data_IF_681464276879
#
_entry.id   IF_681464276879
#
_cell.length_a   1.000
_cell.length_b   1.000
_cell.length_c   1.000
_cell.angle_alpha   90.00
_cell.angle_beta   90.00
_cell.angle_gamma   90.00
#
_symmetry.space_group_name_H-M   'P 1'
#
loop_
_entity.id
_entity.type
_entity.pdbx_description
1 polymer ?
#
# COMPACT_ATOMS: atom_id res chain seq x y z
N UNK A 1 24.47 10.37 12.82
CA UNK A 1 23.44 11.21 12.37
C UNK A 1 24.24 11.07 10.60
N UNK A 2 25.63 11.21 10.56
CA UNK A 2 25.97 11.04 9.10
C UNK A 2 25.75 9.69 8.21
N UNK A 3 25.25 8.66 9.26
CA UNK A 3 25.37 7.40 8.41
C UNK A 3 23.49 7.29 7.46
N UNK A 4 22.63 8.08 8.72
CA UNK A 4 21.38 8.56 8.14
C UNK A 4 21.06 9.76 6.89
N UNK A 5 22.07 10.24 7.22
CA UNK A 5 21.95 11.61 5.99
C UNK A 5 22.95 10.86 4.54
N UNK A 6 23.50 9.83 4.81
CA UNK A 6 24.34 9.19 3.25
C UNK A 6 23.08 8.45 2.96
N UNK A 7 22.61 7.60 3.50
CA UNK A 7 21.37 6.84 2.99
C UNK A 7 20.19 7.45 2.07
N UNK A 8 19.63 9.07 2.94
CA UNK A 8 18.62 9.39 2.55
C UNK A 8 19.12 10.47 0.98
N UNK A 9 20.45 10.33 1.08
CA UNK A 9 21.02 11.03 -0.23
C UNK A 9 20.63 9.87 -1.49
N UNK A 10 21.49 9.13 -0.96
CA UNK A 10 21.50 7.79 -1.96
C UNK A 10 20.00 7.05 -2.72
N UNK A 11 19.60 7.45 -1.57
CA UNK A 11 17.37 6.67 -1.75
C UNK A 11 17.22 7.86 -2.86
N UNK A 12 17.66 9.61 -2.35
CA UNK A 12 17.05 10.38 -3.29
C UNK A 12 17.51 10.22 -5.06
N UNK A 13 18.82 10.24 -4.73
CA UNK A 13 19.92 10.34 -6.03
C UNK A 13 19.20 8.98 -6.89
N UNK A 14 18.85 7.45 -6.62
CA UNK A 14 18.62 6.48 -6.97
C UNK A 14 17.13 6.35 -7.88
N UNK A 15 15.98 7.37 -6.61
CA UNK A 15 14.72 7.83 -7.49
C UNK A 15 14.66 8.57 -8.42
N UNK A 16 15.38 10.30 -8.32
CA UNK A 16 15.75 11.14 -9.53
C UNK A 16 15.78 10.36 -10.94
N UNK A 17 17.16 9.71 -10.63
CA UNK A 17 17.25 8.66 -12.16
C UNK A 17 16.54 7.53 -12.26
N UNK A 18 15.77 7.04 -11.67
CA UNK A 18 15.13 6.01 -12.07
C UNK A 18 13.54 6.48 -12.22
N UNK A 19 12.99 7.20 -11.78
CA UNK A 19 11.46 8.05 -11.65
C UNK A 19 11.36 9.30 -12.02
N UNK A 20 12.48 9.99 -12.28
CA UNK A 20 12.37 11.71 -12.54
C UNK A 20 12.51 13.08 -11.25
N UNK A 21 12.52 13.87 -11.78
CA UNK A 21 12.41 14.66 -10.61
C UNK A 21 10.62 15.26 -9.87
N UNK A 22 9.93 15.19 -10.85
CA UNK A 22 8.51 15.45 -10.52
C UNK A 22 7.61 14.45 -9.58
N UNK A 23 8.07 13.04 -9.90
CA UNK A 23 7.98 11.55 -9.30
C UNK A 23 8.61 11.89 -7.84
N UNK A 24 9.75 12.22 -7.56
CA UNK A 24 10.98 12.21 -6.60
C UNK A 24 10.20 13.62 -5.78
N UNK A 25 9.71 14.57 -6.19
CA UNK A 25 9.28 15.66 -4.99
C UNK A 25 7.88 14.73 -4.74
N UNK A 26 7.16 14.27 -5.22
CA UNK A 26 6.00 13.88 -4.83
C UNK A 26 5.91 12.98 -3.83
N UNK A 27 6.91 11.90 -4.03
CA UNK A 27 7.53 11.18 -3.06
C UNK A 27 8.12 11.35 -2.10
N UNK A 28 8.67 12.68 -1.68
CA UNK A 28 9.08 13.55 -0.53
C UNK A 28 8.10 14.42 -0.03
N UNK A 29 7.10 14.76 -0.94
CA UNK A 29 6.09 15.16 0.03
C UNK A 29 5.14 14.77 0.42
N UNK A 30 4.64 12.86 0.06
CA UNK A 30 3.88 12.30 0.21
C UNK A 30 4.62 11.37 1.37
N UNK A 31 6.20 11.35 1.65
CA UNK A 31 6.42 10.94 2.47
C UNK A 31 6.75 11.70 3.77
N UNK A 32 7.31 12.87 3.54
CA UNK A 32 7.78 13.72 4.25
C UNK A 32 6.18 14.42 5.32
N UNK A 33 5.06 14.67 4.64
CA UNK A 33 3.91 15.35 5.67
C UNK A 33 3.24 14.49 6.27
N UNK A 34 3.55 13.05 6.15
CA UNK A 34 2.73 12.00 7.28
C UNK A 34 4.05 11.75 8.30
N UNK A 35 4.85 11.75 7.71
CA UNK A 35 6.48 11.67 8.82
C UNK A 35 6.53 12.92 9.97
N UNK A 36 6.17 14.09 9.54
CA UNK A 36 6.08 14.85 10.45
C UNK A 36 4.50 15.33 11.12
N UNK A 37 3.83 15.02 10.57
CA UNK A 37 2.23 15.12 10.58
C UNK A 37 1.30 14.00 11.21
N UNK A 38 2.27 13.14 11.29
CA UNK A 38 1.58 11.60 11.13
C UNK A 38 0.02 11.26 11.09
N UNK A 39 -0.01 12.00 9.79
CA UNK A 39 -1.27 11.99 8.86
C UNK A 39 -1.40 12.14 7.62
N UNK A 40 -1.97 10.43 6.87
CA UNK A 40 -1.72 10.34 5.39
C UNK A 40 -1.79 11.43 4.43
N UNK A 41 -1.69 11.83 3.30
CA UNK A 41 -2.34 12.56 2.16
C UNK A 41 -3.28 11.58 1.34
N UNK A 42 -4.86 12.58 1.67
CA UNK A 42 -5.67 11.10 0.91
C UNK A 42 -5.42 11.15 -0.80
N UNK A 43 -5.15 12.31 -1.50
CA UNK A 43 -4.61 12.56 -2.82
C UNK A 43 -4.21 11.84 -2.98
N UNK A 44 -3.06 11.46 -2.86
CA UNK A 44 -1.97 10.58 -3.14
C UNK A 44 -2.02 8.91 -2.68
N UNK A 45 -3.05 8.70 -1.50
CA UNK A 45 -3.48 7.75 -1.52
C UNK A 45 -4.79 6.75 -1.87
N UNK A 46 -5.93 7.52 -2.39
CA UNK A 46 -7.10 7.18 -3.24
C UNK A 46 -6.74 6.50 -4.35
N UNK A 47 -6.69 5.28 -5.04
CA UNK A 47 -6.69 4.42 -5.63
C UNK A 47 -8.07 4.29 -6.70
N UNK A 48 -8.91 3.96 -5.79
CA UNK A 48 -10.85 4.02 -6.20
C UNK A 48 -11.74 4.68 -4.86
N UNK A 49 -12.46 5.35 -5.57
CA UNK A 49 -13.51 5.55 -4.20
C UNK A 49 -13.05 4.89 -3.16
N UNK A 50 -13.24 3.66 -2.59
CA UNK A 50 -13.20 2.53 -1.59
C UNK A 50 -11.69 2.27 -0.98
N UNK A 51 -10.99 2.03 -2.00
CA UNK A 51 -9.48 1.87 -1.58
C UNK A 51 -8.49 2.53 -1.77
N UNK A 52 -7.67 2.70 -0.68
CA UNK A 52 -6.38 3.45 -0.74
C UNK A 52 -5.81 3.01 -0.24
N UNK A 53 -4.29 3.26 -0.63
CA UNK A 53 -3.18 2.53 -0.12
C UNK A 53 -2.20 4.02 0.09
N UNK A 54 -1.56 4.02 1.14
CA UNK A 54 -0.64 4.89 1.59
C UNK A 54 0.85 4.20 2.80
N UNK A 55 0.65 5.28 3.79
CA UNK A 55 1.62 5.60 4.90
C UNK A 55 1.83 4.70 6.13
N UNK A 56 2.01 4.55 7.23
CA UNK A 56 1.84 4.69 8.18
C UNK A 56 1.50 5.80 8.89
N UNK A 57 0.74 5.60 9.74
CA UNK A 57 -0.17 7.45 10.41
C UNK A 57 -0.09 7.01 11.95
N UNK A 58 -0.07 8.24 12.73
CA UNK A 58 0.05 8.60 13.90
C UNK A 58 -1.52 8.79 14.17
N UNK A 59 -2.13 8.60 15.56
CA UNK A 59 -3.23 9.08 16.63
C UNK A 59 -3.87 10.31 15.25
N UNK A 60 -3.17 11.14 15.43
CA UNK A 60 -3.69 12.45 14.22
C UNK A 60 -4.44 11.93 13.00
N UNK A 61 -3.54 10.95 11.97
CA UNK A 61 -4.05 9.85 11.27
C UNK A 61 -5.50 9.05 11.01
N UNK A 62 -5.64 8.20 12.34
CA UNK A 62 -6.30 7.56 12.43
C UNK A 62 -7.36 8.65 13.04
N UNK A 63 -7.23 9.53 13.60
CA UNK A 63 -9.22 10.55 13.99
C UNK A 63 -9.14 11.24 12.70
N UNK A 64 -8.45 11.23 11.51
CA UNK A 64 -8.69 12.13 10.30
C UNK A 64 -9.06 11.19 9.35
N UNK A 65 -8.52 9.54 9.44
CA UNK A 65 -8.96 8.61 8.52
C UNK A 65 -10.53 8.38 9.30
N UNK A 66 -11.02 8.27 10.82
CA UNK A 66 -12.03 7.68 11.13
C UNK A 66 -13.13 9.07 10.66
N UNK A 67 -13.03 10.07 10.91
CA UNK A 67 -13.41 11.51 10.03
C UNK A 67 -14.00 11.43 8.96
N UNK A 68 -13.25 10.63 8.07
CA UNK A 68 -13.42 10.73 6.53
C UNK A 68 -14.26 8.99 6.33
N UNK A 69 -14.78 8.67 7.14
CA UNK A 69 -15.70 7.30 7.26
C UNK A 69 -14.86 6.12 6.45
N UNK A 70 -13.38 6.09 7.44
CA UNK A 70 -12.52 4.95 6.76
C UNK A 70 -13.06 3.75 8.19
N UNK A 71 -13.33 2.92 8.32
CA UNK A 71 -13.78 1.69 8.96
C UNK A 71 -12.82 0.36 8.98
N UNK A 72 -12.48 -0.04 7.68
CA UNK A 72 -11.53 -0.57 7.24
C UNK A 72 -9.94 -0.24 7.17
N UNK A 73 -9.07 -1.31 8.06
CA UNK A 73 -7.68 -1.19 8.35
C UNK A 73 -6.60 -2.67 7.81
N UNK A 74 -5.95 -2.52 6.90
CA UNK A 74 -4.56 -3.11 6.38
C UNK A 74 -3.52 -3.29 7.02
N UNK A 75 -2.71 -3.34 7.72
CA UNK A 75 -1.62 -2.97 7.62
C UNK A 75 -0.62 -4.72 7.61
N UNK A 76 0.32 -3.69 6.57
CA UNK A 76 1.14 -4.92 6.08
C UNK A 76 2.63 -4.64 6.32
N UNK A 77 2.52 -4.42 8.22
CA UNK A 77 3.83 -4.71 8.93
C UNK A 77 4.35 -5.17 9.85
N UNK A 78 5.54 -6.29 9.63
CA UNK A 78 5.80 -7.06 10.61
C UNK A 78 6.35 -6.48 12.15
N UNK A 79 6.95 -5.42 11.67
CA UNK A 79 7.69 -4.36 12.74
C UNK A 79 6.72 -3.94 13.41
N UNK A 80 5.13 -3.07 12.91
CA UNK A 80 4.55 -2.77 13.66
C UNK A 80 3.22 -3.08 13.27
N UNK A 81 2.87 -3.60 14.88
CA UNK A 81 1.35 -3.94 15.02
C UNK A 81 -0.08 -2.77 14.98
N UNK A 82 -0.67 -2.31 14.76
CA UNK A 82 -1.67 -0.82 14.85
C UNK A 82 -2.44 -1.37 16.00
N UNK A 83 -2.76 -2.00 16.19
CA UNK A 83 -3.41 -2.38 17.68
C UNK A 83 -2.86 -2.79 18.96
N UNK A 84 -2.09 -2.94 19.14
CA UNK A 84 -0.71 -2.63 20.25
C UNK A 84 -0.56 -1.09 20.68
N UNK A 85 -0.91 -0.07 19.75
CA UNK A 85 -0.82 1.13 19.87
C UNK A 85 -2.04 1.89 19.19
N UNK A 86 -2.76 1.44 19.61
CA UNK A 86 -4.29 2.24 19.46
C UNK A 86 -4.42 2.44 18.18
N UNK A 87 -3.75 2.25 17.36
CA UNK A 87 -4.00 3.12 15.84
C UNK A 87 -5.38 2.03 14.59
N UNK A 88 -5.77 0.61 15.40
CA UNK A 88 -6.40 0.13 14.43
C UNK A 88 -7.79 0.94 14.08
N UNK A 89 -8.68 0.72 13.16
CA UNK A 89 -9.79 0.74 12.79
C UNK A 89 -11.05 0.09 13.41
N UNK A 90 -12.47 0.14 12.69
CA UNK A 90 -13.49 -0.55 13.50
C UNK A 90 -13.07 -1.79 12.75
N UNK A 91 -12.82 -2.22 11.87
CA UNK A 91 -11.96 -3.71 11.08
C UNK A 91 -10.26 -3.39 11.24
N UNK A 92 -9.86 -4.54 11.19
CA UNK A 92 -8.80 -4.48 10.83
C UNK A 92 -7.98 -5.52 10.77
N UNK A 93 -6.94 -5.68 10.23
CA UNK A 93 -6.62 -6.76 9.20
C UNK A 93 -5.01 -6.93 9.73
N UNK A 94 -4.05 -7.60 10.16
CA UNK A 94 -3.05 -7.71 10.12
C UNK A 94 -2.43 -8.24 9.65
N UNK A 95 -1.35 -8.57 8.30
CA UNK A 95 -0.79 -9.20 7.32
C UNK A 95 0.51 -9.23 7.86
N UNK A 96 1.50 -9.51 8.73
CA UNK A 96 3.19 -9.13 8.49
C UNK A 96 3.59 -9.89 7.48
N UNK A 97 4.42 -8.55 7.06
CA UNK A 97 4.96 -9.35 5.90
C UNK A 97 6.47 -8.31 6.25
N UNK A 98 7.54 -9.45 5.47
CA UNK A 98 8.94 -8.63 5.70
C UNK A 98 9.05 -7.60 4.62
N UNK A 99 10.02 -6.13 4.98
CA UNK A 99 9.59 -5.64 3.66
C UNK A 99 10.97 -5.87 2.82
N UNK A 100 10.52 -5.16 1.51
CA UNK A 100 10.82 -5.75 0.41
C UNK A 100 10.48 -7.13 -0.20
N UNK A 101 10.01 -8.13 0.79
CA UNK A 101 9.67 -9.43 0.15
C UNK A 101 8.49 -9.25 -0.54
N UNK A 102 7.80 -11.06 -0.81
CA UNK A 102 6.79 -11.02 -1.38
C UNK A 102 6.07 -11.64 0.22
N UNK A 103 4.73 -11.29 0.03
CA UNK A 103 3.94 -11.89 0.78
C UNK A 103 3.83 -12.80 0.64
N UNK A 104 3.10 -13.61 1.97
CA UNK A 104 2.56 -15.09 1.70
C UNK A 104 1.42 -15.54 0.84
N UNK A 105 1.08 -16.32 0.36
CA UNK A 105 0.21 -16.80 -0.39
C UNK A 105 -1.35 -17.08 0.60
N UNK A 106 -1.16 -17.23 1.98
CA UNK A 106 -2.03 -16.98 3.34
C UNK A 106 -2.94 -15.67 3.40
N UNK A 107 -1.71 -15.09 3.54
CA UNK A 107 -2.22 -13.51 3.81
C UNK A 107 -2.56 -12.48 2.53
N UNK A 108 -1.97 -12.87 1.55
CA UNK A 108 -2.11 -12.25 -0.11
C UNK A 108 -3.73 -12.81 0.49
N UNK A 109 -3.81 -14.03 0.14
CA UNK A 109 -5.86 -14.44 0.28
C UNK A 109 -6.65 -13.67 1.07
N UNK A 110 -6.21 -13.62 2.64
CA UNK A 110 -6.98 -12.85 3.40
C UNK A 110 -6.76 -12.05 3.04
N UNK A 111 -5.79 -11.06 2.54
CA UNK A 111 -5.57 -9.61 2.60
C UNK A 111 -6.72 -9.13 1.51
N UNK A 112 -6.79 -9.72 0.64
CA UNK A 112 -8.01 -10.36 -1.01
C UNK A 112 -9.39 -10.10 -0.30
N UNK A 113 -9.77 -11.09 0.59
CA UNK A 113 -10.88 -11.13 0.80
C UNK A 113 -11.60 -9.73 1.97
N UNK A 114 -9.94 -9.56 2.52
CA UNK A 114 -10.75 -8.12 3.49
C UNK A 114 -11.12 -7.11 2.91
N UNK A 115 -10.27 -6.60 1.90
CA UNK A 115 -10.63 -6.10 0.63
C UNK A 115 -12.09 -5.97 0.10
N UNK A 116 -12.13 -7.58 -0.61
CA UNK A 116 -13.20 -7.24 -1.35
C UNK A 116 -14.70 -6.83 0.09
N UNK A 117 -14.50 -7.77 1.14
CA UNK A 117 -15.44 -7.63 1.60
C UNK A 117 -16.17 -6.32 2.35
N UNK A 118 -15.02 -5.20 2.63
CA UNK A 118 -15.44 -3.87 2.75
C UNK A 118 -15.66 -3.16 1.72
N UNK A 119 -15.23 -3.45 0.31
CA UNK A 119 -15.51 -2.51 -1.35
C UNK A 119 -17.03 -3.25 -1.53
N UNK A 120 -17.88 -4.51 -0.75
CA UNK A 120 -19.01 -4.99 -1.30
C UNK A 120 -19.83 -4.14 -0.48
N UNK A 121 -19.57 -3.62 0.93
CA UNK A 121 -20.10 -2.86 1.71
C UNK A 121 -20.20 -1.53 1.44
N UNK A 122 -19.51 -1.35 0.12
CA UNK A 122 -19.64 0.28 0.02
C UNK A 122 -18.20 0.91 0.70
N UNK A 123 -18.04 0.11 1.82
CA UNK A 123 -16.92 1.06 3.00
C UNK A 123 -15.36 0.86 2.34
N UNK A 124 -14.81 1.69 2.97
CA UNK A 124 -13.52 2.90 2.52
C UNK A 124 -12.68 1.59 3.52
N UNK A 125 -11.79 0.88 3.14
CA UNK A 125 -10.66 0.33 3.24
C UNK A 125 -9.02 1.10 2.99
N UNK A 126 -8.51 1.05 3.75
CA UNK A 126 -7.19 2.05 4.22
C UNK A 126 -5.73 0.94 4.30
N UNK A 127 -4.99 0.27 2.98
CA UNK A 127 -4.05 -0.55 3.29
C UNK A 127 -2.89 -0.04 3.07
N UNK A 128 -1.87 -0.20 4.15
CA UNK A 128 -0.65 0.58 4.54
C UNK A 128 0.29 -0.21 5.14
N UNK A 129 1.52 0.17 4.95
CA UNK A 129 3.02 0.01 5.45
C UNK A 129 3.70 0.89 5.98
N UNK A 130 4.71 0.33 6.03
CA UNK A 130 5.69 1.50 6.16
C UNK A 130 5.74 3.19 5.57
N UNK A 131 6.03 3.25 4.20
CA UNK A 131 6.23 4.11 3.21
C UNK A 131 4.82 4.17 2.04
N UNK A 132 3.68 3.01 2.23
CA UNK A 132 3.02 2.89 1.33
C UNK A 132 3.67 2.60 -0.14
N UNK A 133 5.02 2.30 -0.61
CA UNK A 133 5.92 1.98 -1.49
C UNK A 133 5.98 0.44 -1.92
N UNK A 134 6.43 -0.33 -1.44
CA UNK A 134 6.62 -1.68 -1.75
C UNK A 134 4.80 -2.84 -1.33
N UNK A 135 4.82 -3.42 0.14
CA UNK A 135 4.17 -4.42 0.40
C UNK A 135 2.53 -3.76 0.07
N UNK A 136 2.43 -2.53 0.61
CA UNK A 136 0.79 -2.19 0.71
C UNK A 136 0.46 -2.06 -0.83
N UNK A 137 0.81 -1.28 -1.82
CA UNK A 137 0.80 -1.35 -3.29
C UNK A 137 0.46 -3.13 -3.82
N UNK A 138 1.08 -3.79 -3.29
CA UNK A 138 1.82 -5.38 -3.52
C UNK A 138 -0.10 -5.88 -3.34
N UNK A 139 -0.62 -5.67 -2.49
CA UNK A 139 -1.43 -6.08 -2.20
C UNK A 139 -2.51 -5.68 -2.92
N UNK A 140 -2.36 -4.31 -2.88
CA UNK A 140 -3.79 -3.67 -3.59
C UNK A 140 -3.32 -4.08 -5.35
N UNK A 141 -2.76 -3.95 -5.85
CA UNK A 141 -2.33 -4.81 -7.26
C UNK A 141 -3.21 -6.21 -7.32
N UNK A 142 -2.78 -6.65 -6.45
CA UNK A 142 -2.93 -8.54 -6.62
C UNK A 142 -4.80 -8.05 -5.73
N UNK A 143 -5.51 -7.51 -5.22
CA UNK A 143 -6.85 -6.92 -5.25
C UNK A 143 -7.46 -6.94 -6.05
N UNK A 144 -7.02 -6.49 -7.17
CA UNK A 144 -7.17 -6.12 -8.76
C UNK A 144 -6.96 -6.74 -9.34
N UNK A 145 -6.23 -7.66 -9.50
CA UNK A 145 -5.80 -8.89 -10.43
C UNK A 145 -6.95 -9.61 -10.09
N UNK A 146 -7.34 -10.36 -8.90
CA UNK A 146 -8.56 -10.98 -8.43
C UNK A 146 -9.93 -10.32 -8.54
N UNK A 147 -10.18 -8.97 -9.21
CA UNK A 147 -11.01 -8.64 -9.72
C UNK A 147 -11.15 -8.57 -11.43
N UNK A 148 -10.78 -9.23 -12.21
CA UNK A 148 -10.21 -9.76 -13.17
C UNK A 148 -9.45 -8.57 -14.13
N UNK A 149 -8.97 -7.35 -13.13
CA UNK A 149 -7.79 -6.33 -14.44
C UNK A 149 -6.63 -7.56 -14.96
N UNK A 150 -5.87 -6.75 -15.57
CA UNK A 150 -4.45 -7.28 -15.89
C UNK A 150 -3.48 -6.55 -14.73
N UNK A 151 -2.21 -7.18 -14.42
CA UNK A 151 -0.98 -6.70 -13.65
C UNK A 151 -1.30 -5.28 -14.30
N UNK A 152 -0.98 -5.30 -15.75
CA UNK A 152 -0.19 -3.97 -16.23
C UNK A 152 -1.43 -2.86 -15.93
N UNK A 153 -2.91 -3.09 -15.96
CA UNK A 153 -3.83 -2.06 -16.23
C UNK A 153 -4.12 -1.58 -14.32
N UNK A 154 -3.87 -2.90 -13.54
CA UNK A 154 -3.89 -2.77 -12.24
C UNK A 154 -2.73 -1.87 -11.42
N UNK A 155 -1.25 -1.84 -11.95
CA UNK A 155 -0.32 -1.11 -12.09
C UNK A 155 -0.27 0.28 -12.19
N UNK A 156 -1.32 0.51 -13.35
CA UNK A 156 -1.47 1.99 -14.39
C UNK A 156 -2.26 2.62 -13.05
N UNK A 157 -3.52 1.91 -13.20
CA UNK A 157 -4.59 2.24 -11.42
C UNK A 157 -3.46 3.08 -10.41
N UNK A 158 -2.86 2.01 -9.60
CA UNK A 158 -2.18 2.62 -8.12
C UNK A 158 -1.41 3.93 -9.30
N UNK A 159 -0.71 3.47 -9.69
CA UNK A 159 0.03 4.56 -10.19
C UNK A 159 -0.39 6.30 -10.37
N UNK A 160 -1.17 5.87 -10.70
CA UNK A 160 -2.08 7.22 -10.87
C UNK A 160 -2.22 7.95 -9.78
N UNK A 161 -2.44 6.77 -8.70
CA UNK A 161 -2.65 7.47 -7.01
C UNK A 161 -1.57 7.87 -6.52
N UNK A 162 -0.71 6.84 -7.13
CA UNK A 162 0.50 7.01 -5.95
C UNK A 162 1.79 6.41 -7.31
N UNK A 163 2.37 7.56 -7.69
CA UNK A 163 3.13 7.46 -9.17
C UNK A 163 4.38 6.80 -8.67
N UNK A 164 5.03 7.36 -7.14
CA UNK A 164 6.33 6.99 -6.39
C UNK A 164 6.33 5.42 -6.01
N UNK A 165 5.15 4.45 -6.36
CA UNK A 165 5.25 3.08 -5.96
C UNK A 165 6.53 2.21 -6.52
N UNK A 166 7.02 1.46 -5.83
CA UNK A 166 8.40 0.57 -6.17
C UNK A 166 8.35 -0.78 -5.48
N UNK A 167 7.34 -1.77 -6.49
CA UNK A 167 7.41 -3.36 -6.74
C UNK A 167 8.89 -3.63 -6.69
N UNK A 168 8.97 -4.42 -5.57
CA UNK A 168 10.50 -5.42 -5.67
C UNK A 168 10.73 -6.42 -6.42
N UNK A 169 11.31 -6.74 -6.56
CA UNK A 169 11.58 -8.39 -8.01
C UNK A 169 10.86 -9.07 -7.29
N UNK A 170 10.99 -10.01 -6.06
CA UNK A 170 10.15 -10.76 -5.18
C UNK A 170 8.75 -10.83 -5.47
N UNK A 171 8.14 -9.10 -4.95
CA UNK A 171 7.00 -9.05 -4.79
C UNK A 171 6.36 -9.07 -6.79
N UNK A 172 6.78 -8.36 -7.42
CA UNK A 172 6.28 -8.34 -8.94
C UNK A 172 6.17 -9.90 -9.92
N UNK A 173 7.18 -11.09 -9.33
CA UNK A 173 7.10 -12.42 -9.45
C UNK A 173 5.60 -12.50 -8.71
N UNK A 174 5.73 -12.85 -7.55
CA UNK A 174 4.15 -13.14 -7.06
C UNK A 174 3.10 -12.65 -7.80
N UNK A 175 3.07 -11.26 -8.03
CA UNK A 175 1.74 -10.72 -8.93
C UNK A 175 1.98 -11.51 -10.00
N UNK A 176 2.65 -11.52 -10.65
CA UNK A 176 2.38 -12.14 -12.40
C UNK A 176 2.36 -13.69 -12.54
N UNK A 177 2.67 -14.53 -11.43
CA UNK A 177 2.10 -15.83 -10.87
C UNK A 177 0.58 -15.49 -10.24
N UNK A 178 0.31 -14.86 -9.83
CA UNK A 178 -0.87 -14.62 -9.07
C UNK A 178 -1.91 -14.11 -10.27
N UNK A 179 -1.43 -13.57 -11.05
CA UNK A 179 -2.34 -13.35 -12.02
C UNK A 179 -2.71 -14.22 -13.72
N UNK A 180 -1.39 -15.10 -13.55
CA UNK A 180 -1.71 -16.68 -14.11
C UNK A 180 -2.67 -17.71 -13.81
N UNK A 181 -2.54 -17.75 -12.33
CA UNK A 181 -3.60 -18.41 -11.58
C UNK A 181 -4.77 -17.65 -11.60
N UNK A 182 -4.79 -16.97 -11.75
CA UNK A 182 -6.33 -16.01 -11.31
C UNK A 182 -7.09 -16.12 -12.90
N UNK A 183 -6.24 -16.11 -14.03
CA UNK A 183 -6.58 -16.34 -15.35
C UNK A 183 -7.07 -17.27 -16.01
N UNK A 184 -6.24 -19.04 -15.25
CA UNK A 184 -6.85 -19.97 -15.62
C UNK A 184 -7.68 -20.84 -14.78
N UNK A 185 -8.12 -20.23 -13.77
CA UNK A 185 -9.29 -20.16 -12.83
C UNK A 185 -11.00 -19.81 -13.47
N UNK A 186 -10.13 -18.26 -14.21
CA UNK A 186 -11.71 -18.04 -14.73
C UNK A 186 -12.32 -18.52 -16.07
N UNK A 187 -11.71 -19.67 -16.68
CA UNK A 187 -11.55 -20.07 -18.40
C UNK A 187 -12.00 -21.69 -17.77
N UNK A 188 -12.06 -22.38 -16.70
CA UNK A 188 -12.32 -23.18 -16.62
C UNK A 188 -14.00 -23.40 -15.98
#
# INVERSE_FOLDING_TARGET
MIRFIKNGVRILARRLRRQGLRTTLIWAYGRGVPYFTGTPILKYSRVTPLVYVGPQFRKSGRSMLQSKGFKHLVNMRIEFDDAEHGLELESYCHLPTVDDTAISMEHLSRGIEFIHSAVEQGEKVYIHCSAGVGRAPTLALAYFISRGMTLADALTLVKRARPFIYIMPPQMELLRAFETESTAGATA
#
